data_IF_534634004193
#
_entry.id   IF_534634004193
#
_cell.length_a   1.000
_cell.length_b   1.000
_cell.length_c   1.000
_cell.angle_alpha   90.00
_cell.angle_beta   90.00
_cell.angle_gamma   90.00
#
_symmetry.space_group_name_H-M   'P 1'
#
loop_
_entity.id
_entity.type
_entity.pdbx_description
1 polymer ?
#
# COMPACT_ATOMS: atom_id res chain seq x y z
N UNK A 1 -11.37 81.51 46.83
CA UNK A 1 -12.22 80.88 46.91
C UNK A 1 -11.77 80.48 44.98
N UNK A 2 -12.01 78.73 45.52
CA UNK A 2 -11.52 77.96 44.06
C UNK A 2 -12.24 76.68 44.85
N UNK A 3 -13.41 76.47 43.29
CA UNK A 3 -14.02 75.73 42.84
C UNK A 3 -13.08 74.11 42.34
N UNK A 4 -13.03 72.78 43.34
CA UNK A 4 -12.74 72.01 42.81
C UNK A 4 -14.10 71.63 41.91
N UNK A 5 -13.21 71.17 40.32
CA UNK A 5 -13.91 70.63 39.47
C UNK A 5 -13.24 68.83 39.60
N UNK A 6 -14.62 67.82 40.19
CA UNK A 6 -14.27 66.40 40.22
C UNK A 6 -14.70 65.72 38.72
N UNK A 7 -13.41 65.43 38.53
CA UNK A 7 -13.69 64.43 36.90
C UNK A 7 -13.76 63.20 37.63
N UNK A 8 -14.72 62.71 37.25
CA UNK A 8 -15.57 61.53 37.04
C UNK A 8 -14.51 60.66 35.93
N UNK A 9 -13.95 59.72 36.20
CA UNK A 9 -12.94 58.78 35.59
C UNK A 9 -13.54 57.25 35.56
N UNK A 10 -14.48 57.28 34.56
CA UNK A 10 -15.19 56.02 34.51
C UNK A 10 -14.06 55.05 33.43
N UNK A 11 -13.67 54.17 34.58
CA UNK A 11 -12.73 52.81 34.60
C UNK A 11 -14.07 52.17 33.63
N UNK A 12 -13.44 51.78 31.85
CA UNK A 12 -14.38 50.70 31.14
C UNK A 12 -13.25 49.77 31.44
N UNK A 13 -13.73 48.47 32.15
CA UNK A 13 -13.45 47.37 32.14
C UNK A 13 -13.13 46.83 31.17
N UNK A 14 -12.53 46.60 30.01
CA UNK A 14 -12.69 45.68 28.75
C UNK A 14 -12.43 43.99 29.18
N UNK A 15 -13.23 43.25 29.52
CA UNK A 15 -13.34 41.87 29.66
C UNK A 15 -12.88 41.19 28.54
N UNK A 16 -11.42 41.67 28.30
CA UNK A 16 -11.05 40.59 27.17
C UNK A 16 -11.23 38.49 26.86
N UNK A 17 -12.14 38.36 26.62
CA UNK A 17 -12.57 36.94 27.28
C UNK A 17 -11.27 36.27 26.20
N UNK A 18 -10.48 36.32 26.71
CA UNK A 18 -9.45 35.03 26.28
C UNK A 18 -9.94 33.48 26.37
N UNK A 19 -10.55 33.12 24.65
CA UNK A 19 -11.21 31.89 24.97
C UNK A 19 -9.75 31.31 24.97
N UNK A 20 -9.01 30.83 25.72
CA UNK A 20 -8.55 29.63 26.37
C UNK A 20 -9.00 28.17 25.04
N UNK A 21 -9.24 27.97 23.95
CA UNK A 21 -9.06 26.98 23.27
C UNK A 21 -8.20 26.10 23.55
N UNK A 22 -8.09 25.39 24.51
CA UNK A 22 -7.24 24.25 24.94
C UNK A 22 -7.64 23.13 24.09
N UNK A 23 -5.89 23.90 22.90
CA UNK A 23 -5.69 22.70 21.67
C UNK A 23 -4.97 21.52 23.10
N UNK A 24 -5.76 20.60 22.77
CA UNK A 24 -5.42 19.17 23.30
C UNK A 24 -4.23 18.88 22.72
N UNK A 25 -2.55 19.03 23.43
CA UNK A 25 -1.66 18.14 22.77
C UNK A 25 -2.10 16.28 22.45
N UNK A 26 -2.24 16.49 20.95
CA UNK A 26 -2.35 15.13 20.58
C UNK A 26 -1.12 14.48 21.01
N UNK A 27 -1.67 13.36 22.62
CA UNK A 27 -0.33 12.66 23.13
C UNK A 27 0.04 11.07 22.86
N UNK A 28 -1.50 10.67 22.20
CA UNK A 28 -1.74 8.91 21.37
C UNK A 28 -1.90 9.04 20.44
N UNK A 29 -1.79 7.98 19.24
CA UNK A 29 -2.42 7.59 17.89
C UNK A 29 -2.46 6.10 18.11
N UNK A 30 -3.69 5.65 18.19
CA UNK A 30 -3.65 4.42 17.96
C UNK A 30 -3.44 4.12 16.91
N UNK A 31 -3.13 2.96 15.77
CA UNK A 31 -2.95 2.43 15.07
C UNK A 31 -4.00 1.06 14.48
N UNK A 32 -4.52 0.40 13.75
CA UNK A 32 -4.94 -0.79 13.65
C UNK A 32 -4.95 -0.94 12.52
N UNK A 33 -4.54 -2.45 12.54
CA UNK A 33 -4.25 -2.88 11.35
C UNK A 33 -5.08 -4.60 11.25
N UNK A 34 -5.22 -4.98 9.77
CA UNK A 34 -6.25 -6.06 9.91
C UNK A 34 -5.87 -7.30 9.73
N UNK A 35 -4.24 -7.42 10.13
CA UNK A 35 -3.62 -8.77 10.22
C UNK A 35 -1.81 -8.22 10.54
N UNK A 36 -1.54 -8.56 11.31
CA UNK A 36 0.22 -8.38 11.60
C UNK A 36 1.06 -9.52 10.90
N UNK A 37 0.57 -10.37 10.37
CA UNK A 37 0.63 -11.90 9.45
C UNK A 37 1.25 -11.50 8.69
N UNK A 38 0.72 -10.71 7.36
CA UNK A 38 0.50 -10.10 6.46
C UNK A 38 2.21 -9.39 6.55
N UNK A 39 2.43 -9.52 5.02
CA UNK A 39 4.20 -9.50 5.27
C UNK A 39 4.27 -7.66 5.33
N UNK A 40 3.51 -7.09 4.24
CA UNK A 40 3.24 -5.49 4.17
C UNK A 40 3.08 -4.80 4.74
N UNK A 41 1.83 -5.20 5.55
CA UNK A 41 1.55 -4.52 7.01
C UNK A 41 2.24 -4.90 8.03
N UNK A 42 3.28 -5.60 7.89
CA UNK A 42 3.96 -6.28 9.34
C UNK A 42 5.57 -5.08 8.63
N UNK A 43 5.70 -4.59 7.64
CA UNK A 43 6.85 -3.83 7.43
C UNK A 43 6.22 -2.30 7.10
N UNK A 44 5.18 -1.85 7.86
CA UNK A 44 4.60 -0.47 7.50
C UNK A 44 4.52 -0.59 9.25
N UNK A 45 4.08 -1.26 9.69
CA UNK A 45 3.87 -1.18 11.14
C UNK A 45 5.07 -1.07 12.19
N UNK A 46 6.36 -1.95 11.61
CA UNK A 46 7.41 -1.82 12.48
C UNK A 46 8.05 -0.71 11.80
N UNK A 47 8.27 0.10 10.64
CA UNK A 47 8.55 1.24 10.04
C UNK A 47 7.91 2.50 11.00
N UNK A 48 6.60 2.64 10.99
CA UNK A 48 5.79 3.56 11.94
C UNK A 48 6.38 3.38 13.26
N UNK A 49 6.10 2.16 14.00
CA UNK A 49 7.32 1.90 15.19
C UNK A 49 8.21 2.70 15.46
N UNK A 50 9.20 2.85 14.53
CA UNK A 50 10.70 3.00 14.33
C UNK A 50 10.12 4.48 14.29
N UNK A 51 9.10 5.38 13.46
CA UNK A 51 9.23 6.87 13.67
C UNK A 51 8.93 7.38 15.15
N UNK A 52 7.45 6.26 15.85
CA UNK A 52 7.17 6.68 16.94
C UNK A 52 8.51 7.04 18.16
N UNK A 53 9.70 6.00 17.83
CA UNK A 53 10.32 6.12 18.76
C UNK A 53 11.20 7.36 19.20
N UNK A 54 10.85 7.91 17.83
CA UNK A 54 11.52 9.61 17.52
C UNK A 54 10.18 10.51 17.93
N UNK A 55 8.97 10.31 17.85
CA UNK A 55 8.12 10.78 18.45
C UNK A 55 8.13 11.22 19.67
N UNK A 56 7.70 12.76 20.28
CA UNK A 56 6.84 12.79 21.29
C UNK A 56 5.37 12.15 21.49
N UNK A 57 5.32 11.35 20.82
CA UNK A 57 3.70 11.02 20.83
C UNK A 57 3.73 9.73 21.62
N UNK A 58 3.25 8.96 21.62
CA UNK A 58 2.56 7.35 22.37
C UNK A 58 1.89 6.49 20.94
N UNK A 59 2.46 5.94 20.61
CA UNK A 59 2.29 5.02 19.52
C UNK A 59 1.19 3.62 20.19
N UNK A 60 -0.07 3.38 19.72
CA UNK A 60 -1.03 2.10 20.44
C UNK A 60 -1.36 1.22 19.42
N UNK A 61 -0.46 -0.34 19.37
CA UNK A 61 -0.89 -0.85 18.07
C UNK A 61 -1.84 -2.09 18.48
N UNK A 62 -2.66 -2.42 17.18
CA UNK A 62 -4.02 -3.31 17.70
C UNK A 62 -3.82 -3.87 16.21
N UNK A 63 -3.63 -5.21 16.46
CA UNK A 63 -3.93 -6.22 15.34
C UNK A 63 -5.01 -6.80 15.62
N UNK A 64 -5.88 -6.72 14.50
CA UNK A 64 -7.26 -7.33 14.48
C UNK A 64 -7.50 -8.99 14.17
N UNK A 65 -6.58 -9.68 13.45
CA UNK A 65 -6.09 -11.06 13.23
C UNK A 65 -7.08 -11.14 12.89
N UNK A 66 -8.09 -10.12 11.62
CA UNK A 66 -8.79 -10.97 10.79
C UNK A 66 -10.32 -10.78 11.45
N UNK A 67 -10.52 -10.07 12.56
CA UNK A 67 -11.44 -10.40 13.59
C UNK A 67 -12.55 -8.74 12.82
N UNK A 68 -12.74 -8.51 12.11
CA UNK A 68 -13.73 -7.15 12.06
C UNK A 68 -14.41 -6.44 13.43
N UNK A 69 -15.44 -7.14 13.85
CA UNK A 69 -16.32 -6.67 14.84
C UNK A 69 -15.48 -6.50 15.92
N UNK A 70 -14.49 -6.94 16.36
CA UNK A 70 -13.60 -6.81 17.85
C UNK A 70 -12.89 -5.32 17.23
N UNK A 71 -12.40 -5.20 15.78
CA UNK A 71 -11.40 -4.17 15.20
C UNK A 71 -12.53 -2.55 15.31
N UNK A 72 -13.55 -2.63 15.19
CA UNK A 72 -14.42 -1.74 14.95
C UNK A 72 -14.80 -1.50 16.49
N UNK A 73 -15.26 -2.42 16.95
CA UNK A 73 -15.46 -1.66 18.79
C UNK A 73 -14.29 -1.06 19.18
N UNK A 74 -12.98 -1.97 19.14
CA UNK A 74 -11.59 -1.19 19.55
C UNK A 74 -11.13 0.67 19.07
N UNK A 75 -11.47 0.54 17.51
CA UNK A 75 -11.53 1.60 16.75
C UNK A 75 -12.55 3.01 17.82
N UNK A 76 -13.48 2.24 17.75
CA UNK A 76 -14.93 3.24 18.16
C UNK A 76 -14.10 3.50 19.79
N UNK A 77 -14.06 2.69 20.52
CA UNK A 77 -13.60 2.75 21.86
C UNK A 77 -12.30 4.09 21.97
N UNK A 78 -11.05 3.81 20.67
CA UNK A 78 -10.47 4.15 21.22
C UNK A 78 -10.68 5.83 20.68
N UNK A 79 -10.97 6.03 19.80
CA UNK A 79 -11.96 7.51 18.84
C UNK A 79 -12.48 7.87 20.07
N UNK A 80 -13.50 8.01 20.74
CA UNK A 80 -13.61 8.66 21.97
C UNK A 80 -12.75 8.96 23.25
N UNK A 81 -11.77 8.20 23.50
CA UNK A 81 -10.70 9.10 23.79
C UNK A 81 -9.98 10.03 23.03
N UNK A 82 -10.57 10.80 22.39
CA UNK A 82 -10.47 11.66 22.08
C UNK A 82 -8.82 12.00 21.08
N UNK A 83 -8.03 10.42 21.09
CA UNK A 83 -6.79 10.21 20.04
C UNK A 83 -7.33 9.79 18.28
N UNK A 84 -6.15 10.47 17.33
CA UNK A 84 -6.33 10.50 16.23
C UNK A 84 -6.35 8.80 16.09
N UNK A 85 -6.72 7.90 15.10
CA UNK A 85 -6.60 6.95 14.73
C UNK A 85 -6.19 6.70 13.17
N UNK A 86 -5.28 5.69 12.71
CA UNK A 86 -4.37 5.35 11.85
C UNK A 86 -5.10 3.74 11.72
N UNK A 87 -5.80 3.65 10.56
CA UNK A 87 -7.04 2.57 10.13
C UNK A 87 -6.59 1.80 9.36
N UNK A 88 -6.25 0.47 9.20
CA UNK A 88 -6.55 -0.63 8.26
C UNK A 88 -7.52 -1.65 8.44
N UNK A 89 -8.82 -1.29 7.61
CA UNK A 89 -10.16 -1.90 8.55
C UNK A 89 -9.70 -3.51 8.00
N UNK A 90 -10.87 -5.01 8.69
CA UNK A 90 -10.71 -5.84 8.30
C UNK A 90 -11.72 -6.37 7.34
N UNK A 91 -12.37 -5.27 7.13
CA UNK A 91 -13.56 -5.07 6.13
C UNK A 91 -13.95 -3.06 6.07
N UNK A 92 -13.76 -2.92 4.42
CA UNK A 92 -13.84 -1.87 4.32
C UNK A 92 -15.26 -1.46 4.43
N UNK A 93 -16.55 -2.02 4.52
CA UNK A 93 -17.87 -1.91 4.76
C UNK A 93 -18.21 -1.16 6.33
N UNK A 94 -17.37 -1.67 7.01
CA UNK A 94 -17.40 -0.72 8.40
C UNK A 94 -16.65 0.49 8.38
N UNK A 95 -16.39 1.11 7.30
CA UNK A 95 -15.53 2.58 7.53
C UNK A 95 -16.67 3.45 8.28
N UNK A 96 -17.97 3.53 7.59
CA UNK A 96 -19.52 4.81 8.31
C UNK A 96 -19.26 4.21 9.23
N UNK A 97 -19.44 3.18 10.13
CA UNK A 97 -19.74 3.04 11.60
C UNK A 97 -18.27 3.42 12.21
N UNK A 98 -16.84 3.68 11.79
CA UNK A 98 -16.06 4.46 12.11
C UNK A 98 -15.97 5.77 12.18
N UNK A 99 -16.25 5.92 11.23
CA UNK A 99 -16.70 7.96 10.39
C UNK A 99 -17.56 8.56 11.23
N UNK A 100 -18.49 7.78 11.58
CA UNK A 100 -20.10 8.05 12.88
C UNK A 100 -19.37 8.36 14.28
N UNK A 101 -18.66 7.45 14.42
CA UNK A 101 -17.65 7.57 15.97
C UNK A 101 -16.84 8.50 15.87
N UNK A 102 -16.07 8.66 14.79
CA UNK A 102 -15.27 9.91 14.40
C UNK A 102 -15.85 11.37 14.43
N UNK A 103 -16.82 11.60 13.95
CA UNK A 103 -17.64 12.68 14.21
C UNK A 103 -17.97 13.36 15.08
N UNK A 104 -18.45 11.86 16.23
CA UNK A 104 -19.09 12.10 17.23
C UNK A 104 -18.43 12.66 18.28
N UNK A 105 -17.05 12.16 18.44
CA UNK A 105 -16.09 12.70 19.22
C UNK A 105 -14.95 13.36 18.62
N UNK A 106 -15.17 14.02 17.51
CA UNK A 106 -14.13 14.87 16.86
C UNK A 106 -12.52 14.91 16.43
N UNK A 107 -12.51 13.15 16.14
CA UNK A 107 -11.46 12.61 15.88
C UNK A 107 -11.09 12.14 14.88
N UNK A 108 -9.81 12.50 14.55
CA UNK A 108 -9.20 12.19 12.85
C UNK A 108 -8.85 11.02 12.95
N UNK A 109 -9.38 10.51 11.32
CA UNK A 109 -9.17 9.32 10.75
C UNK A 109 -8.71 9.30 9.61
N UNK A 110 -7.30 8.50 9.58
CA UNK A 110 -6.17 8.28 8.68
C UNK A 110 -6.59 6.39 7.91
N UNK A 111 -7.45 6.43 6.76
CA UNK A 111 -7.23 4.76 6.44
C UNK A 111 -5.99 4.80 5.67
N UNK A 112 -5.48 3.55 5.46
CA UNK A 112 -4.39 3.06 4.62
C UNK A 112 -4.57 1.73 4.11
N UNK A 113 -3.92 1.49 2.85
CA UNK A 113 -3.93 0.37 2.49
C UNK A 113 -5.16 -0.20 1.72
N UNK A 114 -6.28 -0.68 2.95
CA UNK A 114 -7.91 -0.85 2.31
C UNK A 114 -8.55 0.50 2.12
N UNK A 115 -9.04 0.67 1.14
CA UNK A 115 -9.65 2.03 0.96
C UNK A 115 -11.34 1.57 0.81
N UNK A 116 -11.30 2.62 1.61
CA UNK A 116 -13.33 2.98 2.18
C UNK A 116 -13.65 3.86 1.21
N UNK A 117 -15.41 3.71 0.88
CA UNK A 117 -16.08 3.92 -0.41
C UNK A 117 -15.70 5.53 -0.34
N UNK A 118 -15.89 5.99 -1.69
CA UNK A 118 -15.87 7.37 -2.05
C UNK A 118 -16.96 8.26 -1.29
N UNK A 119 -17.80 7.93 -0.61
CA UNK A 119 -19.32 8.15 -0.16
C UNK A 119 -18.83 8.12 1.41
N UNK A 120 -18.00 7.24 2.21
CA UNK A 120 -17.70 7.28 3.51
C UNK A 120 -16.61 8.49 3.26
N UNK A 121 -15.33 8.33 2.39
CA UNK A 121 -14.53 9.30 2.82
C UNK A 121 -14.63 10.99 2.97
N UNK A 122 -15.69 11.14 2.01
CA UNK A 122 -16.34 12.47 2.02
C UNK A 122 -17.57 12.31 3.04
N UNK A 123 -17.98 11.80 3.80
CA UNK A 123 -18.69 11.78 4.75
C UNK A 123 -18.31 12.68 6.00
N UNK A 124 -17.37 12.99 6.20
CA UNK A 124 -16.15 13.66 7.51
C UNK A 124 -15.51 14.16 6.72
N UNK A 125 -14.67 15.33 7.24
CA UNK A 125 -13.51 16.55 6.77
C UNK A 125 -12.63 16.20 7.10
N UNK A 126 -12.30 15.26 8.32
CA UNK A 126 -11.39 15.22 9.26
C UNK A 126 -10.85 13.40 9.14
N UNK A 127 -11.52 13.11 7.99
CA UNK A 127 -11.15 11.53 7.01
C UNK A 127 -10.13 11.64 6.20
N UNK A 128 -8.89 10.80 6.42
CA UNK A 128 -8.08 10.42 5.11
C UNK A 128 -8.17 9.29 4.55
N UNK A 129 -7.60 8.81 3.71
CA UNK A 129 -7.17 7.78 3.14
C UNK A 129 -5.65 8.18 1.83
N UNK A 130 -4.38 7.03 2.63
CA UNK A 130 -2.69 6.76 1.94
C UNK A 130 -3.08 5.41 1.71
N UNK A 131 -2.55 5.45 0.33
CA UNK A 131 -2.94 3.73 -0.26
C UNK A 131 -1.53 4.34 -1.72
N UNK A 132 -1.39 2.79 -2.20
CA UNK A 132 -0.74 3.13 -3.58
C UNK A 132 -1.73 3.17 -4.56
N UNK A 133 -1.33 3.53 -5.36
CA UNK A 133 -2.37 3.83 -7.06
C UNK A 133 -1.93 2.71 -7.78
N UNK A 134 -3.22 1.35 -6.99
CA UNK A 134 -2.94 0.13 -7.80
C UNK A 134 -3.07 -0.25 -8.93
N UNK A 135 -4.14 0.81 -10.02
CA UNK A 135 -4.24 0.91 -11.61
C UNK A 135 -2.47 0.97 -12.20
N UNK A 136 -1.98 2.17 -11.78
CA UNK A 136 -0.59 2.03 -11.93
C UNK A 136 0.38 1.00 -11.62
N UNK A 137 0.39 -0.02 -10.83
CA UNK A 137 0.81 -0.92 -10.60
C UNK A 137 0.44 -2.51 -11.42
N UNK A 138 -0.61 -2.36 -11.98
CA UNK A 138 -0.94 -3.31 -13.40
C UNK A 138 -0.65 -2.86 -14.79
N UNK A 139 -0.46 -1.50 -14.77
CA UNK A 139 0.05 -0.88 -15.72
C UNK A 139 1.63 -1.19 -16.22
N UNK A 140 2.28 -0.91 -14.66
CA UNK A 140 3.49 -1.51 -14.58
C UNK A 140 4.24 -2.63 -14.88
N UNK A 141 3.49 -3.26 -14.14
CA UNK A 141 3.26 -4.93 -14.13
C UNK A 141 3.32 -5.67 -15.84
N UNK A 142 2.12 -4.76 -16.60
CA UNK A 142 1.95 -4.73 -18.01
C UNK A 142 3.24 -4.95 -19.10
N UNK A 143 3.56 -3.29 -18.49
CA UNK A 143 5.27 -2.88 -19.27
C UNK A 143 6.52 -3.61 -19.05
N UNK A 144 6.43 -4.45 -17.67
CA UNK A 144 7.78 -5.22 -17.19
C UNK A 144 7.60 -6.23 -17.89
N UNK A 145 6.66 -7.20 -17.95
CA UNK A 145 6.39 -7.95 -19.00
C UNK A 145 6.37 -8.16 -20.18
N UNK A 146 6.40 -6.81 -21.09
CA UNK A 146 6.40 -6.75 -22.57
C UNK A 146 7.82 -6.32 -22.48
N UNK A 147 8.50 -5.07 -21.60
CA UNK A 147 9.79 -5.32 -21.92
C UNK A 147 10.83 -6.67 -21.57
N UNK A 148 10.10 -7.33 -20.83
CA UNK A 148 11.16 -9.06 -20.50
C UNK A 148 10.69 -9.65 -21.83
N UNK A 149 10.05 -9.97 -22.85
CA UNK A 149 9.45 -10.69 -23.80
C UNK A 149 10.35 -9.75 -24.30
N UNK A 150 10.14 -8.89 -25.14
CA UNK A 150 11.68 -7.84 -26.01
C UNK A 150 12.44 -8.32 -25.81
N UNK A 151 13.41 -8.54 -24.93
CA UNK A 151 14.84 -8.81 -24.35
C UNK A 151 14.66 -10.05 -24.49
N UNK A 152 14.19 -11.06 -24.47
CA UNK A 152 14.84 -13.02 -24.17
C UNK A 152 13.93 -13.78 -25.44
N UNK A 153 13.18 -13.09 -25.97
CA UNK A 153 12.48 -13.77 -27.26
C UNK A 153 10.79 -13.68 -26.94
N UNK A 154 10.55 -14.73 -27.78
CA UNK A 154 9.09 -14.99 -28.00
C UNK A 154 8.19 -15.31 -26.96
N UNK A 155 7.30 -15.11 -26.33
CA UNK A 155 6.75 -15.36 -25.10
C UNK A 155 6.10 -17.46 -25.46
N UNK A 156 5.60 -17.49 -26.63
CA UNK A 156 5.09 -18.77 -27.09
C UNK A 156 6.18 -20.26 -26.89
N UNK A 157 6.09 -20.60 -25.96
CA UNK A 157 7.30 -22.12 -25.58
C UNK A 157 6.38 -23.09 -26.61
N UNK A 158 5.19 -23.63 -25.54
CA UNK A 158 4.69 -24.34 -26.44
C UNK A 158 4.23 -24.25 -27.79
N UNK A 159 4.09 -23.25 -28.43
CA UNK A 159 3.82 -23.22 -30.08
C UNK A 159 2.14 -22.99 -30.28
N UNK A 160 1.43 -22.61 -29.46
CA UNK A 160 -0.60 -22.76 -29.23
C UNK A 160 -0.97 -21.58 -29.57
N UNK A 161 0.32 -20.45 -30.16
CA UNK A 161 0.36 -18.73 -30.55
C UNK A 161 -0.36 -18.12 -29.44
N UNK A 162 -0.04 -18.63 -28.41
CA UNK A 162 -0.68 -17.54 -26.95
C UNK A 162 -0.07 -17.57 -25.83
N UNK A 163 -0.05 -16.58 -24.87
CA UNK A 163 0.61 -16.18 -23.95
C UNK A 163 -0.05 -17.07 -22.67
N UNK A 164 0.62 -18.05 -22.04
CA UNK A 164 -0.14 -18.94 -21.35
C UNK A 164 0.01 -18.91 -19.22
N UNK A 165 -0.88 -17.65 -19.09
CA UNK A 165 -1.01 -16.68 -17.95
C UNK A 165 -1.42 -17.47 -16.61
N UNK A 166 -0.76 -18.12 -15.90
CA UNK A 166 -1.61 -18.02 -14.43
C UNK A 166 -1.23 -16.59 -13.71
N UNK A 167 -2.62 -16.69 -13.13
CA UNK A 167 -2.61 -15.22 -12.47
C UNK A 167 -2.97 -15.85 -10.76
N UNK A 168 -2.33 -15.32 -9.57
CA UNK A 168 -2.46 -15.51 -8.13
C UNK A 168 -3.31 -13.86 -7.77
N UNK A 169 -3.95 -14.15 -7.17
CA UNK A 169 -4.73 -12.87 -7.09
C UNK A 169 -5.04 -12.83 -5.11
N UNK A 170 -5.41 -11.36 -4.69
CA UNK A 170 -5.53 -11.22 -3.51
C UNK A 170 -6.92 -11.51 -3.78
N UNK A 171 -7.43 -11.33 -2.15
CA UNK A 171 -8.77 -10.79 -1.80
C UNK A 171 -9.69 -10.81 -2.50
N UNK A 172 -11.34 -11.66 -2.74
CA UNK A 172 -12.14 -11.12 -3.28
C UNK A 172 -12.68 -9.99 -3.94
N UNK A 173 -12.94 -9.17 -2.78
CA UNK A 173 -13.41 -7.49 -2.62
C UNK A 173 -12.29 -6.81 -2.99
N UNK A 174 -10.75 -7.03 -2.48
CA UNK A 174 -9.87 -6.22 -1.89
C UNK A 174 -9.81 -5.01 -4.02
N UNK A 175 -9.66 -3.85 -3.37
CA UNK A 175 -9.53 -2.91 -4.74
C UNK A 175 -8.46 -3.20 -5.24
N UNK A 176 -7.23 -3.42 -4.77
CA UNK A 176 -5.80 -3.49 -5.40
C UNK A 176 -5.91 -5.54 -6.40
N UNK A 177 -6.62 -6.12 -5.62
CA UNK A 177 -6.56 -7.27 -6.36
C UNK A 177 -7.26 -7.13 -7.67
N UNK A 178 -8.63 -6.30 -7.63
CA UNK A 178 -9.12 -5.99 -9.21
C UNK A 178 -8.36 -5.26 -10.07
N UNK A 179 -7.92 -4.11 -9.67
CA UNK A 179 -7.00 -3.64 -10.16
C UNK A 179 -5.55 -3.69 -10.75
N UNK A 180 -4.72 -4.22 -9.71
CA UNK A 180 -3.82 -4.81 -10.38
C UNK A 180 -4.04 -6.13 -11.58
N UNK A 181 -5.08 -6.78 -11.29
CA UNK A 181 -5.27 -7.80 -12.26
C UNK A 181 -5.81 -7.18 -13.26
N UNK A 182 -6.78 -6.77 -13.29
CA UNK A 182 -8.06 -6.12 -14.84
C UNK A 182 -6.73 -5.03 -15.49
N UNK A 183 -6.24 -3.81 -15.35
CA UNK A 183 -4.93 -3.32 -15.72
C UNK A 183 -3.92 -3.90 -16.56
N UNK A 184 -3.43 -5.07 -15.81
CA UNK A 184 -2.31 -6.01 -16.26
C UNK A 184 -2.80 -6.61 -17.67
N UNK A 185 -3.87 -7.48 -17.38
CA UNK A 185 -4.56 -8.34 -18.70
C UNK A 185 -5.23 -7.55 -19.55
N UNK A 186 -5.83 -6.14 -19.25
CA UNK A 186 -5.96 -5.06 -20.80
C UNK A 186 -5.05 -4.68 -21.17
N UNK A 187 -3.83 -4.40 -20.09
CA UNK A 187 -2.23 -3.80 -21.21
C UNK A 187 -1.50 -4.33 -22.06
N UNK A 188 -1.47 -5.89 -21.29
CA UNK A 188 -1.03 -6.99 -22.16
C UNK A 188 -2.11 -7.13 -23.43
N UNK A 189 -2.97 -7.24 -23.34
CA UNK A 189 -4.41 -6.62 -24.70
C UNK A 189 -4.11 -5.78 -25.85
N UNK A 190 -3.86 -4.51 -24.73
CA UNK A 190 -3.61 -3.38 -25.91
C UNK A 190 -1.93 -3.83 -26.26
N UNK A 191 -1.19 -3.98 -26.17
CA UNK A 191 0.70 -4.15 -26.63
C UNK A 191 -0.07 -5.33 -27.13
N UNK A 192 -1.02 -6.12 -27.47
CA UNK A 192 -1.04 -7.25 -28.77
C UNK A 192 -0.93 -8.53 -28.41
N UNK A 193 -0.93 -8.97 -26.97
CA UNK A 193 -0.57 -10.39 -26.62
C UNK A 193 -1.80 -11.02 -26.90
N UNK A 194 -2.09 -12.13 -27.53
CA UNK A 194 -2.91 -12.94 -27.44
C UNK A 194 -2.68 -13.73 -26.12
N UNK A 195 -3.47 -13.82 -25.22
CA UNK A 195 -3.29 -14.18 -23.13
C UNK A 195 -4.43 -14.88 -23.87
N UNK A 196 -3.89 -16.66 -23.00
CA UNK A 196 -4.87 -17.62 -22.33
C UNK A 196 -4.45 -16.94 -21.03
N UNK A 197 -5.76 -16.97 -20.37
CA UNK A 197 -5.30 -17.15 -18.11
C UNK A 197 -5.86 -18.60 -18.37
N UNK A 198 -4.94 -19.71 -17.77
CA UNK A 198 -5.09 -20.45 -17.66
C UNK A 198 -5.89 -20.89 -16.08
N UNK A 199 -5.26 -19.99 -15.24
CA UNK A 199 -5.93 -19.54 -13.96
C UNK A 199 -6.23 -18.06 -13.40
N UNK A 200 -7.06 -18.11 -12.30
CA UNK A 200 -7.10 -16.42 -11.88
C UNK A 200 -7.77 -16.96 -10.42
N UNK A 201 -7.29 -17.40 -9.19
CA UNK A 201 -7.82 -18.08 -8.48
C UNK A 201 -7.67 -16.74 -6.92
N UNK A 202 -8.06 -16.98 -6.17
CA UNK A 202 -7.78 -15.68 -5.04
C UNK A 202 -6.97 -16.63 -3.79
N UNK A 203 -6.14 -16.43 -3.48
CA UNK A 203 -5.31 -16.98 -3.00
C UNK A 203 -4.92 -15.97 -1.47
N UNK A 204 -5.62 -15.10 -1.20
CA UNK A 204 -6.08 -14.36 -0.31
C UNK A 204 -4.69 -12.85 0.47
N UNK A 205 -3.64 -13.04 -0.55
CA UNK A 205 -1.91 -12.53 -0.07
C UNK A 205 -1.15 -13.46 0.51
N UNK A 206 -1.61 -15.13 0.72
CA UNK A 206 -0.78 -15.99 1.42
C UNK A 206 0.03 -16.62 0.58
N UNK A 207 1.46 -16.60 0.70
CA UNK A 207 2.20 -17.68 0.04
C UNK A 207 2.03 -18.96 0.44
N UNK A 208 1.89 -19.74 1.20
CA UNK A 208 0.67 -21.01 1.15
C UNK A 208 -0.07 -21.29 -0.24
N UNK A 209 -1.01 -20.69 0.04
CA UNK A 209 -2.30 -20.80 -0.75
C UNK A 209 -1.93 -20.67 -2.08
N UNK A 210 -0.97 -19.75 -2.46
CA UNK A 210 -0.97 -19.75 -4.13
C UNK A 210 0.38 -20.70 -4.60
N UNK A 211 1.32 -21.06 -3.59
CA UNK A 211 1.96 -22.21 -4.00
C UNK A 211 0.94 -23.38 -4.48
N UNK A 212 -0.01 -23.44 -3.28
CA UNK A 212 -0.60 -24.97 -3.59
C UNK A 212 -1.42 -24.30 -4.97
N UNK A 213 -2.07 -23.96 -5.41
CA UNK A 213 -2.77 -23.39 -6.14
C UNK A 213 -2.26 -23.34 -7.35
N UNK A 214 -0.80 -22.94 -7.50
CA UNK A 214 0.20 -23.26 -8.64
C UNK A 214 0.69 -24.76 -8.65
N UNK A 215 0.97 -25.24 -7.68
CA UNK A 215 0.87 -26.94 -7.89
C UNK A 215 -0.04 -27.81 -8.49
N UNK A 216 -1.42 -27.29 -8.16
CA UNK A 216 -2.45 -27.58 -8.51
C UNK A 216 -2.37 -27.60 -10.05
N UNK A 217 -2.13 -26.25 -10.66
CA UNK A 217 -2.33 -25.83 -12.05
C UNK A 217 -1.08 -26.84 -12.94
N UNK A 218 0.12 -27.06 -12.38
CA UNK A 218 1.01 -28.55 -12.76
C UNK A 218 0.57 -29.23 -13.31
N UNK A 219 -0.28 -30.17 -12.33
CA UNK A 219 -1.08 -31.25 -12.50
C UNK A 219 -2.24 -31.25 -13.79
N UNK A 220 -2.72 -30.15 -13.90
CA UNK A 220 -3.88 -30.03 -14.66
C UNK A 220 -3.46 -29.37 -15.76
N UNK A 221 -2.66 -28.96 -15.96
CA UNK A 221 -1.99 -28.46 -17.44
C UNK A 221 -0.85 -28.76 -18.09
N UNK A 222 0.48 -29.31 -16.54
CA UNK A 222 1.44 -29.71 -16.80
C UNK A 222 2.08 -28.51 -17.28
N UNK A 223 3.50 -27.96 -15.61
CA UNK A 223 4.12 -27.43 -15.82
C UNK A 223 4.71 -26.62 -16.90
N UNK A 224 5.70 -27.41 -18.03
CA UNK A 224 5.63 -26.79 -19.17
C UNK A 224 4.62 -26.12 -19.99
N UNK A 225 3.38 -25.85 -19.96
CA UNK A 225 2.55 -25.40 -20.92
C UNK A 225 1.85 -24.04 -20.07
N UNK A 226 2.55 -23.84 -18.69
CA UNK A 226 2.77 -22.03 -18.42
C UNK A 226 4.14 -21.58 -18.60
N UNK A 227 3.71 -20.06 -19.11
CA UNK A 227 4.71 -19.32 -19.44
C UNK A 227 4.83 -18.05 -19.03
N UNK A 228 3.86 -17.34 -17.96
CA UNK A 228 3.97 -16.68 -17.47
C UNK A 228 3.19 -16.75 -15.85
N UNK A 229 3.65 -16.61 -14.59
CA UNK A 229 2.72 -16.38 -13.24
C UNK A 229 2.93 -14.35 -13.17
N UNK A 230 2.19 -14.17 -12.99
CA UNK A 230 1.77 -12.78 -12.47
C UNK A 230 0.92 -13.27 -10.66
N UNK A 231 1.49 -12.42 -10.04
CA UNK A 231 0.76 -12.63 -8.67
C UNK A 231 0.67 -11.08 -8.17
N UNK A 232 -0.66 -11.08 -7.56
CA UNK A 232 -1.15 -9.71 -6.94
C UNK A 232 0.00 -8.99 -5.73
N UNK A 233 0.91 -9.93 -4.94
CA UNK A 233 1.93 -9.76 -4.19
C UNK A 233 3.04 -10.25 -4.17
N UNK A 234 3.74 -10.00 -3.63
CA UNK A 234 5.02 -10.33 -2.99
C UNK A 234 4.82 -11.98 -2.41
N UNK A 235 3.89 -11.64 -1.30
CA UNK A 235 4.02 -13.11 -0.83
C UNK A 235 3.54 -14.41 -1.62
N UNK A 236 2.90 -14.28 -2.48
CA UNK A 236 2.37 -15.12 -3.46
C UNK A 236 2.98 -15.07 -4.48
N UNK A 237 3.78 -14.18 -5.15
CA UNK A 237 4.99 -14.47 -6.16
C UNK A 237 5.66 -15.60 -5.09
N UNK A 238 6.35 -15.34 -4.12
CA UNK A 238 7.40 -16.12 -3.43
C UNK A 238 6.56 -17.60 -3.66
N UNK A 239 5.55 -17.60 -3.19
CA UNK A 239 4.87 -18.96 -3.13
C UNK A 239 4.61 -19.76 -5.06
N UNK A 240 4.67 -19.09 -5.10
CA UNK A 240 4.87 -19.53 -6.94
C UNK A 240 6.18 -19.76 -7.30
N UNK A 241 7.17 -19.06 -6.78
CA UNK A 241 8.71 -19.56 -6.90
C UNK A 241 9.21 -20.96 -6.07
N UNK A 242 8.24 -21.16 -4.69
CA UNK A 242 8.50 -21.97 -4.24
C UNK A 242 7.80 -23.48 -4.89
N UNK A 243 6.69 -23.46 -5.21
CA UNK A 243 6.45 -24.82 -6.33
C UNK A 243 7.05 -24.70 -7.14
N UNK A 244 7.61 -23.68 -8.66
CA UNK A 244 8.51 -23.95 -9.32
C UNK A 244 9.35 -24.88 -8.56
N UNK A 245 10.72 -23.80 -7.65
CA UNK A 245 11.87 -24.38 -7.43
C UNK A 245 11.73 -25.80 -6.72
N UNK A 246 10.57 -26.27 -5.96
CA UNK A 246 10.46 -27.52 -6.28
C UNK A 246 10.14 -28.83 -7.21
N UNK A 247 9.98 -27.86 -8.59
CA UNK A 247 10.01 -29.01 -9.20
C UNK A 247 10.91 -29.09 -10.43
N UNK A 248 12.40 -28.19 -9.99
CA UNK A 248 13.69 -27.74 -10.55
C UNK A 248 13.68 -26.49 -11.60
N UNK A 249 12.70 -25.63 -11.24
CA UNK A 249 12.10 -24.97 -12.27
C UNK A 249 12.95 -23.49 -11.55
N UNK A 250 13.37 -21.99 -11.67
CA UNK A 250 13.78 -20.97 -11.41
C UNK A 250 15.17 -21.00 -10.47
N UNK A 251 16.04 -21.75 -10.99
CA UNK A 251 17.10 -22.45 -9.64
C UNK A 251 18.07 -21.67 -10.67
N UNK A 252 18.12 -21.54 -11.82
CA UNK A 252 19.81 -20.84 -12.33
C UNK A 252 18.81 -20.12 -13.75
N UNK A 253 19.42 -18.89 -13.65
CA UNK A 253 18.58 -17.90 -14.52
C UNK A 253 19.14 -18.28 -16.23
N UNK A 254 20.35 -19.18 -16.52
CA UNK A 254 20.81 -19.07 -17.39
C UNK A 254 19.94 -20.69 -18.41
N UNK A 255 19.00 -21.40 -17.38
CA UNK A 255 18.41 -22.85 -17.73
C UNK A 255 17.17 -21.74 -18.12
N UNK A 256 17.09 -21.50 -19.42
CA UNK A 256 15.82 -21.18 -20.05
C UNK A 256 14.51 -21.82 -20.30
N UNK A 257 14.89 -23.20 -20.06
CA UNK A 257 14.02 -24.46 -20.37
C UNK A 257 12.70 -24.32 -19.40
N UNK A 258 14.37 -24.43 -17.86
CA UNK A 258 13.30 -24.27 -16.37
C UNK A 258 12.83 -22.92 -16.32
N UNK A 259 12.72 -21.99 -17.05
CA UNK A 259 12.50 -20.70 -16.35
C UNK A 259 11.42 -20.21 -17.12
N UNK A 260 10.52 -20.42 -16.03
CA UNK A 260 9.17 -19.42 -15.75
C UNK A 260 9.38 -17.98 -15.67
N UNK A 261 8.84 -16.65 -15.95
CA UNK A 261 8.77 -15.73 -15.67
C UNK A 261 7.97 -15.54 -14.73
N UNK A 262 8.02 -14.53 -13.23
CA UNK A 262 7.63 -14.24 -12.08
C UNK A 262 7.17 -13.12 -11.67
N UNK A 263 6.35 -12.25 -11.66
CA UNK A 263 6.28 -11.24 -11.05
C UNK A 263 5.03 -11.03 -10.06
N UNK A 264 5.64 -9.76 -9.43
CA UNK A 264 5.32 -9.77 -8.19
C UNK A 264 4.93 -8.32 -7.81
N UNK A 265 4.06 -7.60 -6.70
CA UNK A 265 4.14 -6.29 -6.35
C UNK A 265 4.48 -6.11 -4.48
N UNK A 266 4.85 -5.26 -4.14
CA UNK A 266 5.01 -4.84 -2.51
C UNK A 266 7.13 -4.58 -2.57
N UNK A 267 7.65 -4.79 -3.24
CA UNK A 267 9.05 -5.09 -2.73
C UNK A 267 9.54 -5.64 -1.69
N UNK A 268 9.31 -7.01 -1.17
CA UNK A 268 9.52 -7.26 -0.32
C UNK A 268 10.63 -7.52 -0.43
N UNK A 269 11.56 -7.77 0.82
CA UNK A 269 13.10 -7.97 0.95
C UNK A 269 13.62 -9.58 0.16
N UNK A 270 12.57 -10.19 0.50
CA UNK A 270 12.96 -11.85 0.24
C UNK A 270 12.66 -11.58 -1.54
N UNK A 271 11.43 -10.92 -2.06
CA UNK A 271 11.28 -11.00 -3.74
C UNK A 271 12.43 -10.19 -4.37
N UNK A 272 13.12 -9.06 -3.24
CA UNK A 272 14.45 -8.20 -4.13
C UNK A 272 15.36 -9.20 -4.28
N UNK A 273 15.51 -9.90 -3.32
CA UNK A 273 16.80 -10.54 -3.50
C UNK A 273 16.63 -11.68 -4.16
N UNK A 274 15.41 -12.02 -4.60
CA UNK A 274 14.94 -13.61 -5.83
C UNK A 274 15.06 -12.96 -7.06
N UNK A 275 14.47 -11.60 -7.39
CA UNK A 275 14.80 -10.78 -8.46
C UNK A 275 16.44 -10.52 -8.65
N UNK A 276 17.07 -10.08 -7.68
CA UNK A 276 18.49 -10.11 -7.87
C UNK A 276 19.41 -11.50 -8.28
N UNK A 277 19.01 -12.16 -7.87
CA UNK A 277 19.37 -13.72 -7.58
C UNK A 277 19.02 -14.10 -9.17
N UNK A 278 17.82 -13.74 -9.79
CA UNK A 278 17.54 -13.98 -11.43
C UNK A 278 16.54 -15.19 -11.34
N UNK A 279 16.05 -15.80 -10.15
CA UNK A 279 14.81 -16.49 -9.71
C UNK A 279 13.64 -15.82 -10.04
N UNK A 280 13.23 -15.01 -9.68
CA UNK A 280 12.13 -13.98 -10.01
C UNK A 280 12.40 -12.89 -11.61
N UNK A 281 11.57 -12.79 -11.90
CA UNK A 281 11.46 -11.26 -13.36
C UNK A 281 11.45 -10.34 -12.98
N UNK A 282 11.12 -9.89 -11.68
CA UNK A 282 10.02 -8.49 -11.32
C UNK A 282 9.29 -8.32 -10.07
N UNK A 283 9.37 -7.08 -9.94
CA UNK A 283 8.72 -6.86 -8.38
C UNK A 283 8.13 -5.38 -8.80
N UNK A 284 7.11 -4.81 -8.10
CA UNK A 284 7.52 -3.18 -8.27
C UNK A 284 6.91 -2.59 -6.56
N UNK A 285 7.67 -2.19 -6.33
CA UNK A 285 8.22 -1.65 -4.81
C UNK A 285 7.00 -0.52 -4.30
N UNK A 286 6.08 -0.84 -3.58
CA UNK A 286 5.30 0.02 -2.71
C UNK A 286 6.02 0.15 -1.51
N UNK A 287 6.16 1.80 -1.80
CA UNK A 287 6.66 2.51 -0.61
C UNK A 287 6.30 2.46 0.97
N UNK A 288 6.51 1.47 1.21
CA UNK A 288 5.56 1.47 2.83
C UNK A 288 6.32 2.36 3.90
N UNK A 289 7.94 2.92 3.79
CA UNK A 289 8.12 3.89 4.48
C UNK A 289 7.34 5.28 4.21
N UNK A 290 7.47 5.93 2.74
CA UNK A 290 6.45 6.86 2.52
C UNK A 290 4.98 7.03 3.13
N UNK A 291 4.73 5.61 2.61
CA UNK A 291 2.87 5.37 3.21
C UNK A 291 3.00 5.61 5.21
N UNK A 292 3.62 5.23 5.55
CA UNK A 292 3.83 5.07 7.28
C UNK A 292 4.32 6.86 7.48
N UNK A 293 4.79 7.20 6.76
CA UNK A 293 5.81 8.74 7.13
C UNK A 293 4.18 9.45 6.74
N UNK A 294 3.67 9.60 5.84
CA UNK A 294 2.77 10.31 5.31
C UNK A 294 1.26 10.06 6.37
N UNK A 295 0.70 9.04 6.84
CA UNK A 295 0.10 8.62 7.96
C UNK A 295 -0.35 9.30 8.66
N UNK A 296 1.35 9.25 9.50
CA UNK A 296 1.90 9.81 10.59
C UNK A 296 1.61 11.45 10.46
N UNK A 297 2.19 11.98 9.50
CA UNK A 297 2.05 13.47 9.47
C UNK A 297 0.73 13.71 9.29
N UNK A 298 0.05 13.15 8.54
CA UNK A 298 -1.71 13.48 8.36
C UNK A 298 -2.22 13.08 9.58
N UNK A 299 -2.11 12.43 10.17
CA UNK A 299 -2.53 12.03 12.00
C UNK A 299 -2.39 13.11 13.03
N UNK A 300 -1.39 13.34 12.74
CA UNK A 300 -0.74 14.61 13.44
C UNK A 300 -0.82 15.89 13.53
N UNK A 301 -1.19 16.28 12.05
CA UNK A 301 -1.32 17.97 11.29
C UNK A 301 -2.57 18.63 11.82
N UNK A 302 -2.58 19.60 11.79
CA UNK A 302 -3.93 20.20 11.90
C UNK A 302 -4.59 20.67 10.13
N UNK A 303 -3.88 19.83 9.11
CA UNK A 303 -4.79 19.62 7.58
C UNK A 303 -6.15 19.86 7.83
N UNK A 304 -6.92 20.05 7.28
CA UNK A 304 -8.22 19.96 6.48
C UNK A 304 -8.72 19.99 5.53
N UNK A 305 -8.25 20.49 4.81
CA UNK A 305 -8.32 20.75 2.49
C UNK A 305 -7.31 19.74 2.25
N UNK A 306 -7.37 19.05 0.86
CA UNK A 306 -6.83 18.53 -0.38
C UNK A 306 -5.30 19.56 0.13
N UNK A 307 -5.32 20.42 -0.25
CA UNK A 307 -4.31 21.50 -0.91
C UNK A 307 -3.27 21.59 0.29
N UNK A 308 -3.87 21.50 1.41
CA UNK A 308 -2.97 21.59 3.05
C UNK A 308 -2.62 20.39 3.15
N UNK A 309 -2.93 19.04 3.13
CA UNK A 309 -2.36 17.66 3.67
C UNK A 309 -1.53 17.86 2.34
N UNK A 310 -1.51 18.06 0.67
CA UNK A 310 -1.00 17.91 -0.19
C UNK A 310 0.68 18.89 0.29
N UNK A 311 0.56 20.00 0.56
CA UNK A 311 1.72 21.10 1.38
C UNK A 311 2.19 20.05 2.04
N UNK A 312 1.60 19.61 3.29
CA UNK A 312 2.77 18.93 4.25
C UNK A 312 3.36 17.48 3.52
N UNK A 313 2.60 16.52 2.96
CA UNK A 313 3.21 15.36 2.60
C UNK A 313 4.29 15.33 1.27
N UNK A 314 4.05 16.07 0.33
CA UNK A 314 4.86 16.28 -0.30
C UNK A 314 4.10 15.60 -2.03
N UNK A 315 2.97 14.80 -1.41
CA UNK A 315 2.09 14.06 -2.48
C UNK A 315 1.36 14.43 -2.85
N UNK A 316 0.64 14.68 -4.28
CA UNK A 316 -0.97 14.98 -4.16
C UNK A 316 -2.15 14.20 -3.79
N UNK A 317 -2.88 15.35 -2.72
CA UNK A 317 -4.15 14.64 -2.13
C UNK A 317 -5.17 15.06 -3.22
N UNK A 318 -6.22 14.18 -3.37
CA UNK A 318 -7.46 14.57 -4.59
C UNK A 318 -8.53 13.65 -3.35
N UNK A 319 -9.52 14.95 -3.13
CA UNK A 319 -11.00 13.98 -2.40
C UNK A 319 -10.42 13.51 -1.14
N UNK A 320 -9.99 13.69 -0.32
CA UNK A 320 -9.18 13.01 1.03
C UNK A 320 -8.68 11.77 0.62
N UNK A 321 -7.73 12.01 -0.81
CA UNK A 321 -7.22 10.54 -1.04
C UNK A 321 -5.62 10.67 -1.61
N UNK A 322 -4.47 10.29 -0.61
CA UNK A 322 -3.08 10.61 -0.90
C UNK A 322 -2.02 9.13 -1.76
N UNK A 323 -2.02 9.22 -3.15
CA UNK A 323 -1.54 8.06 -3.74
C UNK A 323 -0.07 7.94 -3.89
N UNK A 324 0.75 7.24 -3.39
CA UNK A 324 1.65 7.03 -3.15
C UNK A 324 2.21 5.77 -4.63
N UNK A 325 3.16 6.47 -5.74
CA UNK A 325 3.29 5.72 -6.51
C UNK A 325 4.33 4.22 -6.17
N UNK A 326 4.31 3.98 -7.28
CA UNK A 326 4.79 2.35 -7.33
C UNK A 326 6.35 2.74 -7.86
N UNK A 327 6.74 1.77 -8.05
CA UNK A 327 8.57 1.89 -8.31
C UNK A 327 8.90 0.52 -8.99
N UNK A 328 9.43 0.47 -10.15
CA UNK A 328 9.69 -0.92 -10.99
C UNK A 328 10.84 -1.27 -10.43
N UNK A 329 11.31 -2.79 -10.41
CA UNK A 329 12.19 -3.45 -10.11
C UNK A 329 12.41 -4.84 -10.44
N UNK A 330 13.07 -4.98 -11.67
CA UNK A 330 12.85 -5.84 -12.67
C UNK A 330 14.60 -6.35 -12.82
N UNK A 331 14.92 -7.59 -12.97
CA UNK A 331 16.45 -8.07 -12.71
C UNK A 331 17.02 -8.37 -13.97
N UNK A 332 16.38 -7.29 -15.34
CA UNK A 332 16.88 -7.04 -16.31
C UNK A 332 18.44 -6.75 -16.30
N UNK A 333 19.51 -6.81 -16.94
CA UNK A 333 20.77 -6.46 -16.93
C UNK A 333 20.85 -5.22 -17.47
N UNK A 334 20.15 -4.72 -18.18
CA UNK A 334 19.69 -3.36 -18.40
C UNK A 334 19.26 -2.44 -18.07
N UNK A 335 18.54 -2.70 -17.30
CA UNK A 335 17.71 -2.02 -15.61
C UNK A 335 18.81 -2.17 -14.84
N UNK A 336 19.75 -2.64 -14.36
CA UNK A 336 20.73 -2.84 -13.10
C UNK A 336 21.77 -1.55 -13.26
N UNK A 337 22.09 -0.59 -14.35
CA UNK A 337 22.58 0.32 -15.58
C UNK A 337 21.59 1.54 -15.09
N UNK A 338 20.71 1.67 -15.04
CA UNK A 338 19.68 2.55 -14.97
C UNK A 338 19.53 3.54 -13.30
N UNK A 339 20.62 3.73 -13.16
CA UNK A 339 20.42 5.01 -11.66
C UNK A 339 18.29 4.71 -11.64
N UNK A 340 17.92 4.52 -10.47
CA UNK A 340 16.69 4.83 -10.29
C UNK A 340 15.98 6.27 -11.11
N UNK A 341 15.58 6.55 -11.94
CA UNK A 341 14.97 6.89 -12.21
C UNK A 341 13.33 7.28 -11.61
N UNK A 342 13.70 8.15 -10.34
CA UNK A 342 12.36 8.23 -9.70
C UNK A 342 11.46 9.18 -10.93
N UNK A 343 10.49 8.95 -11.04
CA UNK A 343 9.69 10.19 -11.91
C UNK A 343 9.99 11.54 -10.85
N UNK A 344 10.39 12.64 -11.18
CA UNK A 344 10.53 13.56 -10.75
C UNK A 344 9.83 14.23 -9.15
N UNK A 345 10.18 13.40 -8.53
CA UNK A 345 9.36 13.41 -6.99
C UNK A 345 11.09 13.58 -6.06
N UNK A 346 11.32 15.11 -5.41
CA UNK A 346 12.25 15.57 -4.35
C UNK A 346 12.44 13.96 -3.67
N UNK A 347 13.90 14.31 -3.98
CA UNK A 347 15.11 13.15 -3.51
C UNK A 347 14.72 12.67 -1.81
N UNK A 348 13.62 12.83 -1.58
CA UNK A 348 12.86 12.25 0.13
C UNK A 348 12.48 11.10 0.11
N UNK A 349 12.45 10.13 -1.04
CA UNK A 349 11.59 8.56 -0.62
C UNK A 349 12.90 8.04 0.09
N UNK A 350 12.46 7.78 1.45
CA UNK A 350 13.21 7.06 2.31
C UNK A 350 13.89 6.16 1.90
N UNK A 351 12.97 5.01 1.61
CA UNK A 351 13.36 4.01 0.96
C UNK A 351 14.26 3.60 -0.11
N UNK A 352 14.57 4.48 -1.09
CA UNK A 352 15.33 4.50 -1.60
C UNK A 352 17.32 4.98 -1.49
N UNK A 353 16.91 5.61 -0.38
CA UNK A 353 18.30 5.75 0.57
C UNK A 353 18.44 4.74 1.40
N UNK A 354 17.86 3.89 1.45
CA UNK A 354 17.93 2.45 2.32
C UNK A 354 18.84 1.33 2.10
N UNK A 355 18.15 1.10 0.59
CA UNK A 355 18.51 0.42 -0.24
C UNK A 355 20.06 0.66 -0.70
N UNK A 356 20.40 1.94 -1.27
CA UNK A 356 21.46 2.47 -1.69
C UNK A 356 22.26 2.73 -0.70
N UNK A 357 21.96 2.37 0.67
CA UNK A 357 23.07 2.65 1.57
C UNK A 357 23.24 1.32 2.20
N UNK A 358 22.61 0.04 1.72
CA UNK A 358 22.85 -1.01 1.94
C UNK A 358 23.29 -1.99 1.32
#
# INVERSE_FOLDING_TARGET
MNRFCMNLIKAFSICLGICCTSSYAISNINVYYYNGNDNFINLYATFLGKLSERSPLNFKFHDAQNHPKEQVESIITGLYSGSPAIVNLVDVNDADKVLEAAKDSGSKVVFFNRLPSDSALSSYDDCWYVGANSEQSGIYIAEEIDDYFKSVGPFDKNKNGQLDMVILQGEKFHHDTFNRTLMTVTKLKEKGYPLNIISKNYDNWDRFNAKQDLLKQFELVGIQNIEIVVANNDAMALGALDALKSRGYNTDIKDKEHYIPVFGVDGLPEMLKEVELGNATGTLISDYSALAKVCYEIATSEAQTDEEVTQLVWYKTEKHKTLIPYIKYASFKNYMKQKYVLPNYNDNSHFVKHIAEN
#
